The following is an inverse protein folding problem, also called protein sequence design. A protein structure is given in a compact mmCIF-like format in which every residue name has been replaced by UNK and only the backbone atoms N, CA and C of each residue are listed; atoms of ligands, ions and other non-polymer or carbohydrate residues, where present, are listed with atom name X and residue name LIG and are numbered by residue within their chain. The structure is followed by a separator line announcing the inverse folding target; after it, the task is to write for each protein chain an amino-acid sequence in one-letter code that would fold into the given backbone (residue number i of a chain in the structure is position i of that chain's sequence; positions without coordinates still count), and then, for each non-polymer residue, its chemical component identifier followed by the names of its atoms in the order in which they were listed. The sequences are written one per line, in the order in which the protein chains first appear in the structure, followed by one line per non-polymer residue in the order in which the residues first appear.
data_IF_972397310226
#
_entry.id   IF_972397310226
#
_cell.length_a   1.000
_cell.length_b   1.000
_cell.length_c   1.000
_cell.angle_alpha   90.00
_cell.angle_beta   90.00
_cell.angle_gamma   90.00
#
_symmetry.space_group_name_H-M   'P 1'
#
loop_
_entity.id
_entity.type
_entity.pdbx_description
1 polymer ?
#
# COMPACT_ATOMS: atom_id res chain seq x y z
N UNK A 1 12.42 -36.39 3.44
CA UNK A 1 10.82 -35.79 3.71
C UNK A 1 10.85 -34.49 2.41
N UNK A 2 10.42 -34.77 1.52
CA UNK A 2 10.79 -34.00 0.21
C UNK A 2 9.13 -32.80 0.57
N UNK A 3 8.98 -31.62 0.70
CA UNK A 3 7.88 -30.59 1.16
C UNK A 3 6.80 -30.73 0.21
N UNK A 4 5.63 -30.44 0.36
CA UNK A 4 4.71 -30.70 -0.74
C UNK A 4 4.92 -29.24 -0.98
N UNK A 5 4.86 -29.54 -2.78
CA UNK A 5 5.07 -27.83 -3.48
C UNK A 5 3.63 -27.20 -3.53
N UNK A 6 3.21 -26.34 -3.22
CA UNK A 6 1.95 -25.70 -4.17
C UNK A 6 1.67 -25.91 -4.73
N UNK A 7 0.57 -26.44 -5.46
CA UNK A 7 0.25 -26.19 -7.14
C UNK A 7 0.54 -24.92 -7.59
N UNK A 8 1.58 -24.56 -9.01
CA UNK A 8 1.94 -23.03 -9.82
C UNK A 8 0.63 -22.35 -9.88
N UNK A 9 -0.73 -23.58 -10.36
CA UNK A 9 -1.62 -23.09 -11.02
C UNK A 9 -2.77 -22.27 -9.84
N UNK A 10 -2.76 -22.62 -8.40
CA UNK A 10 -3.43 -22.48 -7.53
C UNK A 10 -2.43 -20.92 -7.41
N UNK A 11 -1.29 -20.97 -6.91
CA UNK A 11 -0.26 -20.07 -6.86
C UNK A 11 -0.91 -18.64 -7.75
N UNK A 12 -0.52 -18.81 -8.97
CA UNK A 12 -1.46 -18.06 -10.23
C UNK A 12 -2.74 -17.57 -9.63
N UNK A 13 -3.90 -18.15 -9.51
CA UNK A 13 -4.51 -17.74 -9.69
C UNK A 13 -5.16 -17.27 -7.76
N UNK A 14 -4.43 -17.12 -7.31
CA UNK A 14 -4.70 -16.88 -5.63
C UNK A 14 -3.87 -14.99 -5.61
N UNK A 15 -2.56 -15.07 -6.40
CA UNK A 15 -2.06 -13.90 -6.78
C UNK A 15 -3.11 -12.87 -7.79
N UNK A 16 -3.74 -13.59 -8.72
CA UNK A 16 -5.00 -13.12 -9.43
C UNK A 16 -5.81 -12.15 -9.06
N UNK A 17 -6.21 -12.83 -7.93
CA UNK A 17 -7.30 -12.45 -6.84
C UNK A 17 -7.05 -11.70 -6.08
N UNK A 18 -5.61 -11.74 -5.53
CA UNK A 18 -4.86 -10.83 -4.79
C UNK A 18 -5.10 -9.38 -4.98
N UNK A 19 -4.57 -9.41 -6.77
CA UNK A 19 -3.80 -8.06 -7.43
C UNK A 19 -5.60 -7.51 -7.73
N UNK A 20 -6.44 -7.87 -8.15
CA UNK A 20 -8.21 -7.70 -8.22
C UNK A 20 -8.78 -7.39 -6.85
N UNK A 21 -8.18 -7.60 -5.97
CA UNK A 21 -8.88 -7.11 -4.35
C UNK A 21 -8.01 -5.79 -4.11
N UNK A 22 -6.68 -5.47 -4.55
CA UNK A 22 -5.67 -4.35 -4.19
C UNK A 22 -6.66 -3.20 -5.08
N UNK A 23 -6.57 -3.51 -6.48
CA UNK A 23 -7.09 -2.31 -7.03
C UNK A 23 -8.65 -2.36 -6.83
N UNK A 24 -9.81 -2.70 -6.55
CA UNK A 24 -10.71 -2.59 -5.56
C UNK A 24 -10.43 -1.76 -4.64
N UNK A 25 -9.87 -2.07 -3.81
CA UNK A 25 -9.05 -1.07 -2.47
C UNK A 25 -8.70 0.06 -3.24
N UNK A 26 -7.73 0.30 -4.02
CA UNK A 26 -7.54 1.36 -4.63
C UNK A 26 -8.45 1.98 -5.49
N UNK A 27 -9.57 1.88 -5.81
CA UNK A 27 -10.29 2.51 -6.76
C UNK A 27 -11.30 2.93 -5.16
N UNK A 28 -11.70 2.26 -4.40
CA UNK A 28 -12.42 2.56 -3.30
C UNK A 28 -12.18 3.58 -2.58
N UNK A 29 -10.42 3.80 -2.27
CA UNK A 29 -9.94 5.03 -1.54
C UNK A 29 -9.65 6.22 -2.62
N UNK A 30 -9.33 6.02 -4.10
CA UNK A 30 -9.65 6.96 -4.59
C UNK A 30 -10.85 8.35 -4.41
N UNK A 31 -11.70 7.08 -4.16
CA UNK A 31 -13.60 8.05 -4.27
C UNK A 31 -13.66 8.60 -2.77
N UNK A 32 -13.21 7.94 -1.82
CA UNK A 32 -12.59 8.23 -0.10
C UNK A 32 -13.21 9.86 -0.03
N UNK A 33 -12.68 11.03 -1.08
CA UNK A 33 -12.84 12.29 -0.90
C UNK A 33 -14.47 13.01 -1.57
N UNK A 34 -15.09 12.03 -1.59
CA UNK A 34 -16.42 12.19 -1.86
C UNK A 34 -17.41 11.74 -1.12
N UNK A 35 -17.84 12.74 -0.10
CA UNK A 35 -18.53 13.01 1.30
C UNK A 35 -19.77 12.09 1.14
N UNK A 36 -20.45 11.77 -0.16
CA UNK A 36 -21.67 11.00 -0.40
C UNK A 36 -21.85 9.58 -1.07
N UNK A 37 -20.32 9.06 -0.56
CA UNK A 37 -21.04 7.88 -0.96
C UNK A 37 -21.72 6.74 -0.29
N UNK A 38 -22.13 5.61 -0.75
CA UNK A 38 -23.07 4.79 0.25
C UNK A 38 -22.10 3.97 1.23
N UNK A 39 -22.17 3.93 2.46
CA UNK A 39 -21.84 3.03 3.53
C UNK A 39 -20.80 1.80 2.42
N UNK A 40 -19.81 2.12 1.84
CA UNK A 40 -18.70 0.97 1.60
C UNK A 40 -18.49 0.33 2.80
N UNK A 41 -18.85 -0.76 2.95
CA UNK A 41 -18.37 -1.80 4.42
C UNK A 41 -17.38 -1.56 4.95
N UNK A 42 -17.38 -1.32 6.35
CA UNK A 42 -16.09 -1.14 7.24
C UNK A 42 -14.95 -1.97 6.88
N UNK A 43 -14.96 -2.99 6.15
CA UNK A 43 -13.88 -3.99 5.10
C UNK A 43 -12.98 -3.36 4.91
N UNK A 44 -12.86 -2.19 4.13
CA UNK A 44 -12.10 -1.54 3.14
C UNK A 44 -11.15 -0.39 4.20
N UNK A 45 -9.87 -0.48 4.19
CA UNK A 45 -9.08 -0.05 5.38
C UNK A 45 -9.09 1.96 4.19
N UNK A 46 -8.92 2.61 5.90
CA UNK A 46 -8.71 4.21 5.27
C UNK A 46 -7.90 4.11 4.36
N UNK A 47 -7.52 4.81 3.74
CA UNK A 47 -6.44 5.38 2.81
C UNK A 47 -5.31 6.35 3.65
N UNK A 48 -4.11 6.15 3.79
CA UNK A 48 -3.44 6.85 4.79
C UNK A 48 -3.45 8.52 4.38
N UNK A 49 -3.69 9.05 5.15
CA UNK A 49 -3.71 10.67 4.73
C UNK A 49 -2.34 11.42 5.29
N UNK A 50 -1.88 12.47 3.97
CA UNK A 50 -0.84 13.39 4.12
C UNK A 50 -0.56 14.20 5.29
N UNK A 51 0.60 13.88 5.74
CA UNK A 51 1.02 14.12 7.28
C UNK A 51 0.73 13.56 8.43
N UNK A 52 0.53 11.83 8.02
CA UNK A 52 0.48 11.17 9.10
C UNK A 52 1.81 10.04 9.10
N UNK A 53 2.00 9.52 10.33
CA UNK A 53 3.27 8.99 10.42
C UNK A 53 3.08 7.66 10.43
N UNK A 54 4.39 6.88 9.43
CA UNK A 54 4.49 5.81 9.29
C UNK A 54 5.60 4.92 9.07
N UNK A 55 5.38 3.90 8.99
CA UNK A 55 6.95 3.06 8.82
C UNK A 55 6.80 2.02 7.49
N UNK A 56 7.79 2.61 6.93
CA UNK A 56 7.98 2.59 5.54
C UNK A 56 9.09 1.68 5.16
N UNK A 57 8.98 0.22 4.08
CA UNK A 57 10.02 0.54 3.30
C UNK A 57 11.14 0.58 2.48
N UNK A 58 12.29 1.06 3.08
CA UNK A 58 13.17 2.13 2.32
C UNK A 58 13.95 0.96 1.31
N UNK A 59 14.22 1.68 -0.01
CA UNK A 59 14.81 0.79 -1.02
C UNK A 59 16.38 0.51 -0.47
N UNK A 60 17.23 1.92 -0.50
CA UNK A 60 18.40 2.22 -0.25
C UNK A 60 18.95 1.40 0.87
N UNK A 61 18.36 1.54 2.03
CA UNK A 61 18.46 0.88 3.83
C UNK A 61 17.92 -0.96 3.43
N UNK A 62 17.07 -0.82 2.57
CA UNK A 62 16.49 -2.27 2.84
C UNK A 62 15.70 -2.65 4.03
N UNK A 63 15.29 -1.96 4.44
CA UNK A 63 14.79 -2.19 6.03
C UNK A 63 13.65 -0.87 6.35
N UNK A 64 12.58 -1.19 7.12
CA UNK A 64 11.95 -0.25 7.86
C UNK A 64 12.48 1.05 8.48
N UNK A 65 11.54 1.72 7.84
CA UNK A 65 12.08 3.41 8.62
C UNK A 65 10.53 4.01 8.80
N UNK A 66 10.69 4.89 9.90
CA UNK A 66 9.63 5.37 10.53
C UNK A 66 9.77 6.80 9.51
N UNK A 67 8.73 7.77 9.17
CA UNK A 67 8.70 8.28 8.25
C UNK A 67 7.02 9.04 8.21
N UNK A 68 7.11 10.10 7.23
CA UNK A 68 5.95 10.96 7.48
C UNK A 68 5.53 10.85 6.19
N UNK A 69 4.26 11.17 5.34
CA UNK A 69 3.35 10.95 4.47
C UNK A 69 3.59 12.13 4.08
N UNK A 70 4.13 12.48 2.70
CA UNK A 70 4.09 14.25 2.00
C UNK A 70 3.21 13.99 1.24
N UNK A 71 2.56 13.20 0.63
CA UNK A 71 1.64 13.11 -0.18
C UNK A 71 1.49 11.84 -0.99
N UNK A 72 0.21 11.40 -1.72
CA UNK A 72 -0.14 10.39 -1.99
C UNK A 72 -0.15 10.26 -4.08
N UNK A 73 0.07 9.61 -4.68
CA UNK A 73 -0.01 9.48 -5.86
C UNK A 73 -0.61 8.53 -6.36
N UNK A 74 -1.81 8.08 -6.77
CA UNK A 74 -2.62 7.42 -7.19
C UNK A 74 -3.16 7.30 -8.57
N UNK A 75 -3.12 6.53 -9.40
CA UNK A 75 -2.92 6.05 -10.87
C UNK A 75 -4.00 4.55 -10.99
N UNK A 76 -3.93 4.29 -12.40
CA UNK A 76 -4.55 3.05 -13.02
C UNK A 76 -3.85 1.95 -12.39
N UNK A 77 -4.16 1.21 -11.04
CA UNK A 77 -3.23 0.09 -10.70
C UNK A 77 -1.84 -0.01 -10.11
N UNK A 78 -1.97 1.60 -9.72
CA UNK A 78 -0.55 2.15 -8.33
C UNK A 78 -1.13 2.71 -7.68
N UNK A 79 -1.08 2.37 -6.47
CA UNK A 79 -0.87 3.63 -5.28
C UNK A 79 0.51 3.89 -4.36
N UNK A 80 1.25 5.08 -4.64
CA UNK A 80 2.34 5.51 -3.92
C UNK A 80 2.20 5.99 -3.22
N UNK A 81 3.00 6.14 -2.30
CA UNK A 81 2.90 7.24 -0.72
C UNK A 81 4.35 7.67 -1.27
N UNK A 82 4.78 8.91 -1.02
CA UNK A 82 5.76 9.79 -1.18
C UNK A 82 5.99 10.44 0.91
N UNK A 83 7.04 9.29 1.06
CA UNK A 83 7.73 9.35 2.27
C UNK A 83 8.99 9.81 2.77
N UNK A 84 8.58 10.79 3.69
CA UNK A 84 10.13 11.77 4.10
C UNK A 84 10.46 10.30 5.52
N UNK A 85 11.80 9.90 5.30
CA UNK A 85 11.81 9.42 6.82
C UNK A 85 12.23 10.08 7.70
N UNK A 86 12.28 9.87 9.37
CA UNK A 86 12.75 10.92 10.04
C UNK A 86 14.47 10.85 10.04
N UNK A 87 14.82 9.72 9.86
CA UNK A 87 16.81 9.78 9.21
C UNK A 87 16.50 10.78 8.45
N UNK A 88 17.42 12.22 8.41
CA UNK A 88 17.56 12.71 7.31
C UNK A 88 18.67 12.15 6.67
N UNK A 89 19.84 11.41 6.21
CA UNK A 89 20.24 10.57 5.23
C UNK A 89 19.81 9.66 4.84
N UNK A 90 18.34 9.21 5.22
CA UNK A 90 17.45 8.69 3.96
C UNK A 90 16.69 9.46 2.94
N UNK A 91 16.21 10.52 3.29
CA UNK A 91 15.93 11.59 2.76
C UNK A 91 14.20 11.38 2.30
N UNK A 92 13.80 11.13 1.19
CA UNK A 92 12.12 10.89 0.79
C UNK A 92 12.21 9.51 0.06
N UNK A 93 11.21 8.83 0.05
CA UNK A 93 11.33 7.89 -1.28
C UNK A 93 9.23 7.78 -1.38
N UNK A 94 9.40 7.08 -2.79
CA UNK A 94 8.23 6.46 -2.57
C UNK A 94 8.38 5.11 -2.58
N UNK A 95 7.30 4.96 -1.52
CA UNK A 95 6.77 3.87 -1.11
C UNK A 95 5.52 3.08 -1.63
N UNK A 96 5.28 2.19 -2.17
CA UNK A 96 3.84 1.39 -2.54
C UNK A 96 2.69 1.37 -1.69
N UNK A 97 1.64 1.21 -1.79
CA UNK A 97 0.78 0.71 -0.44
C UNK A 97 0.94 -0.16 0.26
N UNK A 98 1.58 -1.21 -0.60
CA UNK A 98 2.14 -2.70 0.01
C UNK A 98 3.14 -2.43 1.09
N UNK A 99 4.00 -1.22 0.98
CA UNK A 99 5.04 -1.22 1.61
C UNK A 99 5.36 -0.16 2.61
N UNK A 100 4.20 0.23 3.11
CA UNK A 100 3.81 1.20 3.98
C UNK A 100 2.43 0.88 4.66
N UNK A 101 2.87 0.98 6.02
CA UNK A 101 1.78 0.72 7.20
C UNK A 101 1.77 2.23 8.08
N UNK A 102 0.46 2.41 8.53
CA UNK A 102 0.39 3.49 9.60
C UNK A 102 0.07 3.29 11.06
#
# INVERSE_FOLDING_TARGET
RKPRRFSKKYIQSQLGKLEAYRDHVRNVQSWSHVKDLPCWGYDVPAAIPVGATVTAFNKTARLLHRGLVLGKETGKGFCRYRVQFERKELGWEFCSDTEVAS
#
